data_IF_044082735407
#
_entry.id   IF_044082735407
#
_cell.length_a   1.000
_cell.length_b   1.000
_cell.length_c   1.000
_cell.angle_alpha   90.00
_cell.angle_beta   90.00
_cell.angle_gamma   90.00
#
_symmetry.space_group_name_H-M   'P 1'
#
loop_
_entity.id
_entity.type
_entity.pdbx_description
1 polymer ?
#
# COMPACT_ATOMS: atom_id res chain seq x y z
N UNK A 1 -24.28 -0.95 -11.78
CA UNK A 1 -23.97 0.42 -10.91
C UNK A 1 -22.58 0.76 -11.59
N UNK A 2 -22.91 2.58 -12.07
CA UNK A 2 -21.54 2.78 -12.44
C UNK A 2 -20.33 2.72 -11.17
N UNK A 3 -19.51 2.25 -11.59
CA UNK A 3 -18.28 2.35 -10.15
C UNK A 3 -17.66 3.48 -9.80
N UNK A 4 -17.75 4.45 -10.86
CA UNK A 4 -17.40 5.82 -10.93
C UNK A 4 -17.88 6.55 -9.22
N UNK A 5 -19.44 6.22 -8.81
CA UNK A 5 -19.93 6.66 -7.94
C UNK A 5 -19.33 6.16 -6.45
N UNK A 6 -18.25 5.26 -6.78
CA UNK A 6 -17.58 4.78 -5.07
C UNK A 6 -16.60 5.01 -5.52
N UNK A 7 -15.65 6.03 -6.32
CA UNK A 7 -14.00 6.10 -6.36
C UNK A 7 -13.64 6.66 -4.96
N UNK A 8 -14.51 8.07 -4.62
CA UNK A 8 -14.33 8.55 -3.46
C UNK A 8 -14.20 7.90 -1.93
N UNK A 9 -15.72 7.09 -1.73
CA UNK A 9 -15.60 6.47 -0.85
C UNK A 9 -14.89 5.42 -0.93
N UNK A 10 -14.38 4.52 -1.49
CA UNK A 10 -13.67 3.71 -1.74
C UNK A 10 -11.70 4.17 -1.42
N UNK A 11 -11.48 5.82 -2.17
CA UNK A 11 -10.38 5.98 -2.27
C UNK A 11 -10.16 6.55 -0.15
N UNK A 12 -11.13 6.90 0.03
CA UNK A 12 -11.13 7.28 1.76
C UNK A 12 -10.96 6.02 2.70
N UNK A 13 -11.84 5.17 2.65
CA UNK A 13 -11.55 3.80 3.09
C UNK A 13 -10.23 3.09 2.48
N UNK A 14 -9.44 3.04 1.68
CA UNK A 14 -8.32 2.75 1.53
C UNK A 14 -7.21 4.02 2.27
N UNK A 15 -7.67 4.95 1.98
CA UNK A 15 -6.49 6.07 3.01
C UNK A 15 -6.57 5.81 4.63
N UNK A 16 -7.94 5.31 4.33
CA UNK A 16 -7.92 4.81 6.66
C UNK A 16 -7.28 3.99 6.64
N UNK A 17 -7.35 2.63 5.90
CA UNK A 17 -6.91 1.28 6.13
C UNK A 17 -4.98 1.47 6.55
N UNK A 18 -4.45 2.17 5.10
CA UNK A 18 -2.92 2.08 5.14
C UNK A 18 -2.14 2.79 5.99
N UNK A 19 -3.33 4.00 6.80
CA UNK A 19 -2.57 5.29 7.54
C UNK A 19 -2.93 4.25 9.37
N UNK A 20 -3.38 3.37 9.59
CA UNK A 20 -4.15 2.43 10.55
C UNK A 20 -3.15 1.31 10.87
N UNK A 21 -2.41 1.70 12.29
CA UNK A 21 -1.78 0.38 12.50
C UNK A 21 -2.29 -0.71 13.06
N UNK A 22 -3.17 -0.46 13.92
CA UNK A 22 -4.02 -1.51 15.03
C UNK A 22 -5.14 -1.61 15.08
N UNK A 23 -5.98 -2.59 15.27
CA UNK A 23 -5.61 -4.15 15.26
C UNK A 23 -4.55 -4.82 13.84
N UNK A 24 -3.45 -5.58 13.79
CA UNK A 24 -2.47 -6.08 12.86
C UNK A 24 -2.12 -7.44 12.94
N UNK A 25 -2.14 -8.17 11.99
CA UNK A 25 -1.88 -9.59 12.56
C UNK A 25 -0.50 -9.61 11.19
N UNK A 26 0.80 -9.60 11.52
CA UNK A 26 2.03 -9.28 10.66
C UNK A 26 2.53 -11.03 9.83
N UNK A 27 2.05 -11.99 10.73
CA UNK A 27 2.12 -13.23 10.37
C UNK A 27 3.59 -13.51 9.90
N UNK A 28 4.64 -12.63 10.68
CA UNK A 28 5.76 -12.67 11.15
C UNK A 28 6.09 -13.46 12.60
N UNK A 29 7.28 -14.43 12.26
CA UNK A 29 7.92 -15.28 13.18
C UNK A 29 8.58 -14.46 13.65
N UNK A 30 8.21 -14.43 15.13
CA UNK A 30 9.61 -13.63 15.74
C UNK A 30 10.64 -15.02 16.74
N UNK A 31 11.72 -14.50 16.41
CA UNK A 31 13.29 -15.28 16.52
C UNK A 31 13.84 -14.91 17.83
N UNK A 32 13.45 -13.66 18.95
CA UNK A 32 14.25 -13.08 19.93
C UNK A 32 13.69 -12.46 20.28
N UNK A 33 12.98 -12.29 22.16
CA UNK A 33 12.79 -11.50 22.55
C UNK A 33 12.41 -9.48 22.33
N UNK A 34 14.47 -9.69 21.59
CA UNK A 34 14.60 -8.30 21.23
C UNK A 34 13.74 -8.13 20.00
N UNK A 35 13.07 -8.39 19.56
CA UNK A 35 12.85 -7.99 18.32
C UNK A 35 12.29 -7.05 18.09
N UNK A 36 12.02 -5.81 17.71
CA UNK A 36 10.82 -4.94 17.29
C UNK A 36 9.60 -5.46 16.52
N UNK A 37 8.26 -5.86 16.93
CA UNK A 37 7.24 -6.65 15.70
C UNK A 37 6.89 -5.39 15.76
N UNK A 38 6.44 -4.45 16.07
CA UNK A 38 5.89 -3.08 15.76
C UNK A 38 5.58 -3.05 13.87
N UNK A 39 4.23 -2.82 13.29
CA UNK A 39 3.87 -3.44 12.04
C UNK A 39 4.71 -2.23 11.42
N UNK A 40 5.25 -0.99 11.64
CA UNK A 40 5.47 -0.18 11.21
C UNK A 40 7.28 -0.26 11.06
N UNK A 41 7.90 -0.95 11.96
CA UNK A 41 9.03 -1.44 11.98
C UNK A 41 9.16 -2.25 11.19
N UNK A 42 8.49 -3.49 10.82
CA UNK A 42 8.38 -4.42 10.26
C UNK A 42 8.68 -4.13 8.64
N UNK A 43 7.52 -3.37 8.23
CA UNK A 43 6.67 -2.92 7.09
C UNK A 43 6.44 -1.70 6.75
N UNK A 44 7.70 -0.77 7.03
CA UNK A 44 7.12 1.03 6.60
C UNK A 44 6.56 1.29 6.05
N UNK A 45 6.45 0.34 4.58
CA UNK A 45 5.59 0.70 3.50
C UNK A 45 4.09 0.26 3.64
N UNK A 46 4.08 -0.81 4.34
CA UNK A 46 2.65 -1.47 3.89
C UNK A 46 2.28 -1.83 4.93
N UNK A 47 2.06 -0.76 6.43
CA UNK A 47 2.30 -1.27 8.10
C UNK A 47 0.49 -0.76 7.73
N UNK A 48 0.08 -0.37 7.83
CA UNK A 48 -1.50 0.21 8.04
C UNK A 48 -2.16 -0.96 7.18
N UNK A 49 -3.44 -1.89 7.87
CA UNK A 49 -4.35 -2.33 7.57
C UNK A 49 -4.09 -3.89 8.55
N UNK A 50 -5.03 -4.35 8.17
CA UNK A 50 -5.16 -5.66 8.87
C UNK A 50 -3.87 -6.85 9.14
N UNK A 51 -3.31 -6.65 7.66
CA UNK A 51 -2.15 -7.68 7.11
C UNK A 51 -1.66 -7.02 6.16
N UNK A 52 -0.50 -7.29 5.84
CA UNK A 52 0.66 -6.54 5.00
C UNK A 52 -0.11 -6.86 3.77
N UNK A 53 -0.94 -7.96 2.80
CA UNK A 53 -0.99 -7.92 1.81
C UNK A 53 -2.49 -7.14 1.76
N UNK A 54 -2.95 -6.88 2.91
CA UNK A 54 -4.62 -5.80 2.86
C UNK A 54 -3.76 -4.33 2.52
N UNK A 55 -2.72 -4.71 3.06
CA UNK A 55 -1.96 -2.95 2.81
C UNK A 55 -1.88 -2.94 1.34
N UNK A 56 -1.27 -3.62 0.62
CA UNK A 56 -0.27 -3.73 -0.36
C UNK A 56 -1.42 -3.51 -1.28
N UNK A 57 -2.83 -4.13 -1.17
CA UNK A 57 -4.08 -4.04 -1.88
C UNK A 57 -4.29 -2.98 -1.78
N UNK A 58 -4.62 -2.23 -0.59
CA UNK A 58 -5.43 -0.82 -0.62
C UNK A 58 -4.32 0.11 -1.45
N UNK A 59 -3.42 0.04 -1.45
CA UNK A 59 -2.53 1.49 -1.91
C UNK A 59 -3.03 0.79 -3.19
N UNK A 60 -2.80 -0.45 -4.06
CA UNK A 60 -3.09 -0.56 -5.44
C UNK A 60 -4.21 0.10 -5.89
N UNK A 61 -4.95 -0.28 -4.99
CA UNK A 61 -7.02 0.43 -4.67
C UNK A 61 -6.69 1.75 -5.29
N UNK A 62 -5.94 2.34 -4.09
CA UNK A 62 -5.99 3.65 -3.91
C UNK A 62 -4.93 4.77 -5.53
N UNK A 63 -4.03 3.73 -5.65
CA UNK A 63 -3.03 4.54 -7.15
C UNK A 63 -4.15 4.54 -8.60
N UNK A 64 -4.94 2.88 -8.12
CA UNK A 64 -5.90 2.60 -9.17
C UNK A 64 -7.04 3.71 -9.78
N UNK A 65 -7.53 4.01 -8.24
CA UNK A 65 -8.63 5.19 -8.46
C UNK A 65 -8.27 6.53 -8.76
N UNK A 66 -6.94 6.99 -8.12
CA UNK A 66 -5.99 8.04 -8.68
C UNK A 66 -6.08 8.20 -10.10
N UNK A 67 -5.47 6.66 -11.13
CA UNK A 67 -5.53 6.65 -12.14
C UNK A 67 -6.50 6.75 -12.99
N UNK A 68 -7.52 6.59 -12.78
CA UNK A 68 -8.61 6.36 -13.18
C UNK A 68 -9.56 7.53 -12.92
N UNK A 69 -9.57 7.94 -12.04
CA UNK A 69 -10.42 9.28 -11.45
C UNK A 69 -10.41 10.48 -10.85
N UNK A 70 -8.98 10.14 -10.54
CA UNK A 70 -7.96 11.71 -9.83
C UNK A 70 -8.75 12.83 -10.67
N UNK A 71 -9.13 13.94 -10.20
CA UNK A 71 -8.91 15.15 -10.87
C UNK A 71 -10.22 15.32 -11.57
N UNK A 72 -10.86 14.32 -11.37
CA UNK A 72 -12.35 14.05 -12.13
C UNK A 72 -13.52 14.46 -11.06
N UNK A 73 -14.95 14.93 -11.39
CA UNK A 73 -15.79 15.11 -10.32
C UNK A 73 -16.21 13.83 -9.28
N UNK A 74 -15.68 12.25 -10.06
CA UNK A 74 -15.89 11.53 -9.35
C UNK A 74 -15.12 11.04 -8.11
N UNK A 75 -13.75 11.69 -8.13
CA UNK A 75 -12.77 11.73 -7.10
C UNK A 75 -11.77 13.08 -7.05
N UNK A 76 -12.96 14.23 -6.62
CA UNK A 76 -12.02 15.70 -6.16
C UNK A 76 -10.78 15.45 -5.29
N UNK A 77 -9.90 16.35 -5.28
CA UNK A 77 -9.28 16.56 -4.52
C UNK A 77 -7.94 15.53 -3.85
N UNK A 78 -7.71 15.69 -4.46
CA UNK A 78 -6.54 14.60 -4.30
C UNK A 78 -5.29 14.14 -3.20
N UNK A 79 -5.26 15.52 -3.45
CA UNK A 79 -3.73 15.84 -2.55
C UNK A 79 -3.80 15.11 -1.37
N UNK A 80 -4.62 14.63 -0.20
CA UNK A 80 -4.07 13.91 0.79
C UNK A 80 -4.11 12.29 0.75
N UNK A 81 -4.43 11.64 -0.45
CA UNK A 81 -3.99 10.63 -1.21
C UNK A 81 -2.73 10.39 -1.85
N UNK A 82 -2.34 11.22 -2.36
CA UNK A 82 -0.98 11.35 -2.87
C UNK A 82 0.05 11.61 -1.73
N UNK A 83 -0.10 12.77 -0.98
CA UNK A 83 0.35 12.68 0.10
C UNK A 83 0.66 11.33 0.51
N UNK A 84 0.03 10.60 0.92
CA UNK A 84 0.07 9.11 1.78
C UNK A 84 1.10 8.59 0.76
N UNK A 85 0.71 7.97 -0.30
CA UNK A 85 1.28 7.60 -1.29
C UNK A 85 2.83 7.51 -1.10
N UNK A 86 3.33 8.91 -1.54
CA UNK A 86 4.57 10.23 -1.95
C UNK A 86 5.22 9.38 0.10
N UNK A 87 4.46 9.32 1.22
CA UNK A 87 4.76 9.02 1.93
C UNK A 87 5.56 7.61 2.47
N UNK A 88 4.63 7.24 1.98
CA UNK A 88 5.07 4.93 1.80
C UNK A 88 5.70 4.57 1.45
N UNK A 89 5.58 5.02 0.20
CA UNK A 89 6.18 4.41 -1.21
C UNK A 89 7.73 4.88 -1.75
N UNK A 90 8.31 5.46 -0.53
CA UNK A 90 9.26 5.81 -0.26
C UNK A 90 10.53 4.64 -0.91
N UNK A 91 11.82 5.23 -1.49
CA UNK A 91 12.51 4.56 -1.62
C UNK A 91 13.19 3.84 -0.89
N UNK A 92 13.76 4.26 0.23
CA UNK A 92 13.80 3.78 1.55
C UNK A 92 12.98 2.63 2.28
N UNK A 93 11.49 2.94 2.38
CA UNK A 93 11.02 1.83 2.77
C UNK A 93 10.82 0.82 1.82
N UNK A 94 10.24 0.94 0.46
CA UNK A 94 10.61 -0.16 -0.64
C UNK A 94 11.90 -0.96 -0.22
N UNK A 95 13.05 -0.36 -0.01
CA UNK A 95 13.93 -0.66 0.13
C UNK A 95 13.94 -1.93 1.15
N UNK A 96 13.35 -1.21 2.05
CA UNK A 96 13.15 -2.34 3.57
C UNK A 96 12.38 -3.52 3.74
N UNK A 97 11.21 -3.48 2.42
CA UNK A 97 10.65 -4.39 2.05
C UNK A 97 10.85 -5.56 1.08
N UNK A 98 11.56 -4.93 0.61
CA UNK A 98 12.58 -5.70 -0.36
C UNK A 98 13.62 -6.64 -0.16
N UNK A 99 14.08 -6.23 1.28
CA UNK A 99 15.25 -7.02 2.27
C UNK A 99 14.19 -8.00 3.06
N UNK A 100 13.06 -7.67 3.62
CA UNK A 100 12.73 -8.57 4.26
C UNK A 100 11.82 -9.75 3.48
N UNK A 101 11.39 -9.21 2.06
CA UNK A 101 11.11 -10.52 1.32
C UNK A 101 12.32 -11.23 0.91
N UNK A 102 13.37 -10.89 0.94
CA UNK A 102 14.47 -11.75 0.09
C UNK A 102 15.12 -12.79 1.63
N UNK A 103 15.04 -11.71 2.80
CA UNK A 103 15.38 -12.39 3.65
C UNK A 103 13.92 -13.58 4.53
N UNK A 104 12.97 -13.78 4.06
CA UNK A 104 11.88 -14.54 4.21
C UNK A 104 11.39 -14.98 2.49
N UNK A 105 12.02 -16.09 1.90
CA UNK A 105 11.56 -16.17 0.73
C UNK A 105 10.07 -16.87 0.50
N UNK A 106 9.43 -17.34 1.87
CA UNK A 106 8.18 -18.10 1.97
C UNK A 106 7.14 -16.91 2.05
N UNK A 107 7.21 -16.01 2.46
CA UNK A 107 6.41 -14.85 3.51
C UNK A 107 5.61 -14.31 2.37
N UNK A 108 4.00 -14.54 2.17
CA UNK A 108 3.27 -13.72 1.50
C UNK A 108 3.12 -14.30 -0.29
N UNK A 109 3.90 -15.69 -0.31
CA UNK A 109 3.94 -16.63 -1.38
C UNK A 109 2.91 -17.19 -1.77
N UNK A 110 1.74 -17.10 -2.97
CA UNK A 110 1.97 -16.23 -4.07
C UNK A 110 0.85 -14.85 -3.64
N UNK A 111 0.12 -14.42 -3.09
CA UNK A 111 -0.73 -13.85 -3.13
C UNK A 111 -0.36 -12.80 -2.86
N UNK A 112 0.33 -12.35 -1.83
CA UNK A 112 0.60 -11.01 -1.18
C UNK A 112 1.37 -10.35 -2.54
N UNK A 113 2.59 -11.47 -2.93
CA UNK A 113 3.35 -10.97 -4.26
C UNK A 113 2.83 -11.04 -5.21
N UNK A 114 1.67 -10.96 -5.71
CA UNK A 114 0.88 -10.95 -6.71
C UNK A 114 0.18 -9.40 -6.98
N UNK A 115 -0.48 -8.85 -5.70
CA UNK A 115 -0.57 -7.61 -5.32
C UNK A 115 0.01 -6.67 -5.20
N UNK A 116 2.08 -6.83 -4.82
CA UNK A 116 3.09 -6.02 -4.72
C UNK A 116 3.30 -5.98 -6.34
N UNK A 117 3.38 -6.92 -7.09
CA UNK A 117 3.17 -6.79 -8.50
C UNK A 117 2.55 -5.89 -9.42
N UNK A 118 0.67 -5.82 -9.01
CA UNK A 118 0.12 -5.32 -9.14
C UNK A 118 -0.07 -4.20 -8.85
N UNK A 119 0.65 -3.72 -7.62
CA UNK A 119 0.99 -2.11 -7.28
C UNK A 119 2.00 -1.22 -8.40
N UNK A 120 3.14 -2.18 -8.25
CA UNK A 120 4.01 -1.94 -9.04
C UNK A 120 3.53 -1.57 -10.96
N UNK A 121 2.58 -2.77 -11.44
CA UNK A 121 2.42 -2.16 -12.27
C UNK A 121 1.25 -0.80 -12.49
N UNK A 122 0.35 -0.84 -11.65
CA UNK A 122 -0.33 0.27 -11.53
C UNK A 122 0.57 1.59 -11.37
N UNK A 123 1.22 1.25 -11.07
CA UNK A 123 2.33 2.57 -10.51
C UNK A 123 2.90 3.27 -11.99
N UNK A 124 3.84 2.13 -12.62
CA UNK A 124 3.94 2.45 -13.66
C UNK A 124 3.22 3.15 -15.17
N UNK A 125 2.01 2.35 -14.57
CA UNK A 125 0.63 2.80 -15.71
C UNK A 125 0.10 4.39 -15.41
N UNK A 126 0.33 4.91 -13.82
CA UNK A 126 -0.26 5.87 -13.85
C UNK A 126 0.90 7.41 -14.90
N UNK A 127 2.06 6.75 -15.18
CA UNK A 127 3.05 7.71 -16.15
C UNK A 127 2.84 9.17 -15.39
N UNK A 128 3.58 9.80 -16.47
CA UNK A 128 4.05 11.52 -15.81
C UNK A 128 4.89 11.43 -15.14
N UNK A 129 5.14 12.71 -14.29
CA UNK A 129 5.84 12.96 -13.00
C UNK A 129 5.10 11.83 -11.66
N UNK A 130 3.92 12.16 -11.91
CA UNK A 130 2.89 11.13 -11.13
C UNK A 130 3.64 9.94 -10.45
N UNK A 131 3.87 8.91 -11.57
CA UNK A 131 3.96 7.05 -11.79
C UNK A 131 5.82 7.15 -11.67
N UNK A 132 6.35 8.50 -11.51
CA UNK A 132 7.85 8.48 -11.46
C UNK A 132 8.18 8.72 -10.19
N UNK A 133 7.48 9.32 -9.21
CA UNK A 133 8.35 9.62 -7.64
C UNK A 133 8.13 8.80 -7.19
#
# INVERSE_FOLDING_TARGET
>A
MPLASHAAPFARLALANITREYPNFPAHLVASPDEDTRPSTLHPAFYGAYDWHSAVHMHWLLVRLLRRHGGTPALPGTAPFTAVLDRHLTTEHITAEAAYLLDRPSFERPYGWAWLLALAAECRAHGGEAGAR
#
